data_IF_258987320472
#
_entry.id   IF_258987320472
#
_cell.length_a   1.000
_cell.length_b   1.000
_cell.length_c   1.000
_cell.angle_alpha   90.00
_cell.angle_beta   90.00
_cell.angle_gamma   90.00
#
_symmetry.space_group_name_H-M   'P 1'
#
loop_
_entity.id
_entity.type
_entity.pdbx_description
1 polymer ?
#
# COMPACT_ATOMS: atom_id res chain seq x y z
N UNK A 1 -6.30 -5.86 -3.46
CA UNK A 1 -5.90 -6.64 -2.45
C UNK A 1 -5.62 -5.15 -1.37
N UNK A 2 -6.35 -5.59 -0.59
CA UNK A 2 -5.97 -4.65 0.85
C UNK A 2 -4.87 -4.69 1.71
N UNK A 3 -4.38 -3.94 2.26
CA UNK A 3 -3.17 -3.70 2.67
C UNK A 3 -2.93 -3.00 3.59
N UNK A 4 -1.95 -3.06 4.90
CA UNK A 4 -2.00 -1.78 6.17
C UNK A 4 -0.58 -0.92 5.72
N UNK A 5 -0.65 0.10 4.86
CA UNK A 5 0.98 0.63 5.43
C UNK A 5 1.74 0.01 6.06
N UNK A 6 3.35 0.49 6.11
CA UNK A 6 4.14 0.41 6.96
C UNK A 6 4.74 1.53 7.34
N UNK A 7 4.43 2.06 6.26
CA UNK A 7 5.63 3.33 5.88
C UNK A 7 4.94 4.50 5.05
N UNK A 8 5.11 5.52 5.54
CA UNK A 8 4.65 6.75 4.43
C UNK A 8 4.63 6.78 3.10
N UNK A 9 4.08 6.82 1.89
CA UNK A 9 3.87 6.44 0.54
C UNK A 9 3.43 8.03 -0.10
N UNK A 10 4.36 8.49 -1.17
CA UNK A 10 3.70 9.42 -1.37
C UNK A 10 2.56 9.19 -2.87
N UNK A 11 1.72 9.71 -2.84
CA UNK A 11 0.50 9.53 -3.52
C UNK A 11 0.24 8.09 -3.37
N UNK A 12 0.22 7.52 -2.09
CA UNK A 12 -0.39 6.39 -2.17
C UNK A 12 -1.22 6.18 -0.48
N UNK A 13 -0.59 6.85 0.50
CA UNK A 13 -1.46 6.77 1.79
C UNK A 13 0.25 7.00 3.12
N UNK A 14 -0.68 7.32 4.35
CA UNK A 14 0.12 7.74 5.47
C UNK A 14 0.66 5.77 5.78
N UNK A 15 1.55 5.73 6.80
CA UNK A 15 1.66 4.86 7.92
C UNK A 15 0.25 4.59 8.49
N UNK A 16 -0.02 3.25 8.80
CA UNK A 16 -1.28 2.53 9.04
C UNK A 16 -2.53 3.14 8.54
N UNK A 17 -2.38 3.35 7.19
CA UNK A 17 -3.39 3.35 6.38
C UNK A 17 -3.56 1.85 5.45
N UNK A 18 -5.09 1.57 5.52
CA UNK A 18 -5.75 0.29 4.96
C UNK A 18 -5.83 0.75 3.72
N UNK A 19 -5.16 0.38 2.32
CA UNK A 19 -4.99 0.94 1.16
C UNK A 19 -5.40 -0.42 0.14
N UNK A 20 -6.13 -0.08 -1.25
CA UNK A 20 -6.77 -1.06 -1.90
C UNK A 20 -5.80 -1.46 -3.23
N UNK A 21 -5.18 -2.38 -3.68
CA UNK A 21 -3.94 -1.98 -4.91
C UNK A 21 -4.30 -3.25 -5.48
N UNK A 22 -3.52 -2.87 -6.81
CA UNK A 22 -3.85 -4.40 -7.57
C UNK A 22 -2.48 -5.60 -6.86
N UNK A 23 -3.10 -6.78 -7.05
CA UNK A 23 -2.11 -7.33 -6.61
C UNK A 23 -0.92 -7.61 -7.11
N UNK A 24 -0.69 -7.34 -8.33
CA UNK A 24 0.26 -7.33 -9.14
C UNK A 24 1.73 -6.36 -7.94
N UNK A 25 1.31 -5.06 -7.64
CA UNK A 25 1.42 -3.59 -7.62
C UNK A 25 2.03 -3.86 -5.92
N UNK A 26 1.20 -4.76 -5.22
CA UNK A 26 1.45 -5.09 -3.46
C UNK A 26 2.05 -6.44 -3.39
N UNK A 27 2.64 -7.02 -4.49
CA UNK A 27 3.87 -8.33 -4.36
C UNK A 27 4.84 -7.74 -4.60
N UNK A 28 5.39 -7.24 -5.69
CA UNK A 28 6.17 -6.64 -6.54
C UNK A 28 6.87 -5.52 -6.24
N UNK A 29 6.36 -4.55 -5.25
CA UNK A 29 6.98 -3.24 -6.01
C UNK A 29 6.77 -2.39 -3.86
N UNK A 30 4.99 -2.66 -3.49
CA UNK A 30 5.19 -2.33 -1.76
C UNK A 30 5.25 -3.85 -1.22
#
# INVERSE_FOLDING_TARGET
MKLLLRKDIENLGLCGDVVDVSSGYARNYL
#
